data_IF_125100212892
#
_entry.id   IF_125100212892
#
_cell.length_a   1.000
_cell.length_b   1.000
_cell.length_c   1.000
_cell.angle_alpha   90.00
_cell.angle_beta   90.00
_cell.angle_gamma   90.00
#
_symmetry.space_group_name_H-M   'P 1'
#
loop_
_entity.id
_entity.type
_entity.pdbx_description
1 polymer ?
#
# COMPACT_ATOMS: atom_id res chain seq x y z
N UNK A 1 64.61 28.96 41.80
CA UNK A 1 66.12 29.47 41.07
C UNK A 1 66.80 29.36 42.63
N UNK A 2 68.07 28.64 42.02
CA UNK A 2 69.34 28.75 42.75
C UNK A 2 70.15 29.03 42.06
N UNK A 3 71.51 29.56 42.78
CA UNK A 3 72.24 30.77 41.99
C UNK A 3 73.86 29.58 42.24
N UNK A 4 74.31 29.00 40.98
CA UNK A 4 75.57 28.34 40.60
C UNK A 4 76.10 29.57 40.48
N UNK A 5 77.49 29.85 41.62
CA UNK A 5 78.53 31.32 41.00
C UNK A 5 78.49 31.96 40.55
N UNK A 6 78.83 33.00 41.77
CA UNK A 6 78.99 34.91 41.33
C UNK A 6 80.88 34.74 41.13
N UNK A 7 81.25 35.37 39.97
CA UNK A 7 82.22 35.58 39.65
C UNK A 7 82.40 37.03 39.34
N UNK A 8 83.52 37.91 39.96
CA UNK A 8 83.17 39.27 40.50
C UNK A 8 84.44 39.10 39.26
N UNK A 9 84.84 40.34 38.17
CA UNK A 9 85.21 40.94 37.67
C UNK A 9 85.72 42.63 38.17
N UNK A 10 86.32 43.05 39.06
CA UNK A 10 86.06 44.30 39.33
C UNK A 10 86.47 45.30 38.10
N UNK A 11 85.73 46.67 37.97
CA UNK A 11 86.25 47.85 37.09
C UNK A 11 85.28 49.18 37.73
N UNK A 12 86.26 50.27 38.26
CA UNK A 12 85.45 51.13 38.89
C UNK A 12 84.51 50.90 39.97
N UNK A 13 84.10 50.43 40.53
CA UNK A 13 83.79 50.39 42.03
C UNK A 13 82.27 50.10 41.63
N UNK A 14 81.59 49.46 40.60
CA UNK A 14 80.58 48.39 40.30
C UNK A 14 80.88 47.52 40.59
N UNK A 15 80.20 46.11 41.32
CA UNK A 15 80.24 44.73 41.28
C UNK A 15 79.19 44.63 39.84
N UNK A 16 79.20 44.15 38.76
CA UNK A 16 78.38 43.64 38.04
C UNK A 16 78.27 42.02 38.30
N UNK A 17 77.28 41.74 38.75
CA UNK A 17 76.82 40.04 39.18
C UNK A 17 76.55 39.25 37.98
N UNK A 18 76.88 38.74 37.24
CA UNK A 18 76.20 38.22 36.38
C UNK A 18 75.71 36.71 36.27
N UNK A 19 74.55 36.36 36.68
CA UNK A 19 73.70 35.84 37.08
C UNK A 19 73.31 35.19 36.04
N UNK A 20 74.36 33.45 35.85
CA UNK A 20 73.18 32.63 34.35
C UNK A 20 72.47 32.20 35.37
N UNK A 21 71.09 32.51 34.81
CA UNK A 21 69.90 31.10 34.98
C UNK A 21 70.26 30.08 34.45
N UNK A 22 70.74 28.84 34.86
CA UNK A 22 70.62 27.20 34.28
C UNK A 22 69.11 27.26 34.28
N UNK A 23 68.65 27.25 32.95
CA UNK A 23 66.83 26.93 32.56
C UNK A 23 66.99 25.15 33.93
N UNK A 24 65.88 25.05 34.35
CA UNK A 24 65.08 24.16 34.87
C UNK A 24 65.45 23.00 34.43
N UNK A 25 65.93 21.57 34.70
CA UNK A 25 65.19 20.64 34.41
C UNK A 25 63.96 20.51 33.45
N UNK A 26 63.71 20.13 32.18
CA UNK A 26 62.51 19.54 31.59
C UNK A 26 62.64 18.58 30.44
N UNK A 27 61.65 17.91 30.96
CA UNK A 27 61.94 16.77 29.94
C UNK A 27 60.38 16.38 29.44
N UNK A 28 60.46 15.68 27.83
CA UNK A 28 59.11 15.92 27.83
C UNK A 28 59.30 14.35 27.01
N UNK A 29 58.35 13.25 27.82
CA UNK A 29 58.44 12.10 27.39
C UNK A 29 57.55 11.25 26.19
N UNK A 30 56.86 12.37 25.45
CA UNK A 30 56.25 11.84 24.10
C UNK A 30 55.20 12.23 24.23
N UNK A 31 53.65 11.75 22.89
CA UNK A 31 52.64 11.86 23.41
C UNK A 31 52.36 10.15 23.84
N UNK A 32 51.17 10.34 24.40
CA UNK A 32 50.03 8.97 24.70
C UNK A 32 50.03 8.24 23.36
N UNK A 33 50.30 6.93 23.17
CA UNK A 33 50.48 6.05 21.77
C UNK A 33 49.70 5.14 21.60
N UNK A 34 48.84 4.08 20.71
CA UNK A 34 47.79 3.10 20.96
C UNK A 34 48.65 2.33 20.05
N UNK A 35 49.38 1.06 20.52
CA UNK A 35 49.73 -0.40 19.57
C UNK A 35 48.23 -1.03 19.39
N UNK A 36 48.50 -1.85 18.51
CA UNK A 36 47.71 -3.34 18.21
C UNK A 36 48.34 -4.11 18.56
N UNK A 37 48.23 -4.73 19.41
CA UNK A 37 48.89 -6.23 20.16
C UNK A 37 48.67 -7.34 19.08
N UNK A 38 49.95 -7.73 17.81
CA UNK A 38 49.53 -8.70 17.31
C UNK A 38 50.43 -9.40 18.09
N UNK A 39 50.03 -10.11 18.74
CA UNK A 39 51.26 -11.64 19.53
C UNK A 39 52.56 -12.05 19.00
N UNK A 40 53.74 -11.72 19.60
CA UNK A 40 55.05 -11.74 19.03
C UNK A 40 55.98 -10.56 20.18
N UNK A 41 57.07 -10.42 19.37
CA UNK A 41 57.44 -9.55 20.69
C UNK A 41 56.86 -8.18 19.57
N UNK A 42 55.79 -7.52 21.10
CA UNK A 42 54.93 -6.06 20.77
C UNK A 42 56.00 -5.27 21.26
N UNK A 43 56.37 -4.27 20.12
CA UNK A 43 57.14 -2.78 21.44
C UNK A 43 57.29 -1.68 20.36
N UNK A 44 57.19 -0.39 21.21
CA UNK A 44 56.47 0.78 20.97
C UNK A 44 58.59 1.70 20.90
N UNK A 45 58.76 2.29 20.17
CA UNK A 45 59.62 3.30 19.99
C UNK A 45 59.20 4.93 20.36
N UNK A 46 59.90 4.49 22.00
CA UNK A 46 60.00 5.83 22.68
C UNK A 46 60.92 7.25 22.14
N UNK A 47 60.18 8.21 22.06
CA UNK A 47 60.96 9.43 21.58
C UNK A 47 61.04 10.67 22.85
N UNK A 48 61.84 10.45 23.86
CA UNK A 48 61.92 11.66 25.22
C UNK A 48 62.87 13.04 24.34
N UNK A 49 62.28 13.68 24.76
CA UNK A 49 63.37 15.03 24.17
C UNK A 49 63.37 15.93 25.62
N UNK A 50 64.71 16.33 26.07
CA UNK A 50 65.17 17.15 26.68
C UNK A 50 65.37 18.62 25.91
N UNK A 51 64.65 19.38 27.10
CA UNK A 51 64.44 21.03 26.86
C UNK A 51 65.43 21.44 27.35
N UNK A 52 66.00 20.80 28.15
CA UNK A 52 67.16 21.88 29.06
C UNK A 52 68.77 20.97 29.31
N UNK A 53 69.32 21.30 30.19
CA UNK A 53 70.67 21.22 30.09
C UNK A 53 71.27 20.01 30.07
N UNK A 54 70.50 18.95 30.80
CA UNK A 54 70.39 17.81 31.48
C UNK A 54 70.71 16.94 29.91
N UNK A 55 71.72 15.68 29.98
CA UNK A 55 71.55 15.12 29.09
C UNK A 55 71.58 13.65 29.33
N UNK A 56 70.92 13.37 30.12
CA UNK A 56 70.52 11.91 30.50
C UNK A 56 68.77 11.79 30.89
N UNK A 57 68.67 10.78 29.96
CA UNK A 57 67.07 10.06 30.80
C UNK A 57 67.05 8.93 32.18
N UNK A 58 66.32 8.35 31.86
CA UNK A 58 65.69 7.65 32.83
C UNK A 58 64.10 6.80 32.66
N UNK A 59 64.17 5.68 32.17
CA UNK A 59 62.56 5.18 31.96
C UNK A 59 62.39 4.62 33.55
N UNK A 60 60.83 4.14 33.88
CA UNK A 60 60.32 3.29 33.99
C UNK A 60 58.95 2.84 34.27
N UNK A 61 58.59 1.77 34.68
CA UNK A 61 57.48 1.49 34.10
C UNK A 61 56.56 1.22 35.56
N UNK A 62 55.20 1.34 36.30
CA UNK A 62 54.58 0.32 36.76
C UNK A 62 54.21 -0.66 36.62
N UNK A 63 53.92 -0.75 35.36
CA UNK A 63 53.45 -2.35 34.34
C UNK A 63 54.96 -3.06 35.10
N UNK A 64 54.81 -4.44 34.07
CA UNK A 64 55.69 -5.58 34.25
C UNK A 64 56.60 -5.72 32.24
N UNK A 65 56.68 -4.71 32.32
CA UNK A 65 56.98 -4.46 30.36
C UNK A 65 58.62 -4.72 30.79
N UNK A 66 59.91 -4.11 29.85
CA UNK A 66 61.10 -3.78 30.07
C UNK A 66 61.19 -2.84 28.97
N UNK A 67 62.27 -1.88 29.42
CA UNK A 67 62.95 -1.08 28.45
C UNK A 67 64.37 -1.98 27.92
N UNK A 68 64.87 -1.73 26.63
CA UNK A 68 66.05 -2.03 25.74
C UNK A 68 67.14 -1.13 26.65
N UNK A 69 67.03 -0.16 27.04
CA UNK A 69 68.18 0.58 27.67
C UNK A 69 67.26 1.45 28.22
N UNK A 70 66.62 1.97 29.43
CA UNK A 70 66.58 2.60 30.19
C UNK A 70 67.06 4.10 30.34
N UNK A 71 68.14 4.44 29.88
CA UNK A 71 69.14 4.88 29.91
C UNK A 71 68.65 6.06 28.53
N UNK A 72 68.38 5.86 27.22
CA UNK A 72 68.05 6.32 26.05
C UNK A 72 67.01 7.37 25.83
N UNK A 73 66.85 8.50 25.18
CA UNK A 73 65.82 8.95 25.19
C UNK A 73 65.02 8.42 24.31
N UNK A 74 65.27 7.42 23.09
CA UNK A 74 64.55 6.84 22.28
C UNK A 74 64.55 4.76 22.60
N UNK A 75 64.36 4.69 23.75
CA UNK A 75 64.56 3.44 24.02
C UNK A 75 63.20 2.83 23.93
N UNK A 76 62.99 1.09 23.25
CA UNK A 76 62.06 0.52 22.67
C UNK A 76 61.50 -0.25 24.23
N UNK A 77 60.42 0.10 24.51
CA UNK A 77 59.35 -0.36 25.21
C UNK A 77 58.77 -1.75 24.35
N UNK A 78 58.88 -3.19 25.24
CA UNK A 78 58.42 -4.24 25.36
C UNK A 78 57.47 -4.30 26.29
N UNK A 79 56.36 -4.24 26.36
CA UNK A 79 54.87 -4.73 27.70
C UNK A 79 54.99 -6.26 28.07
N UNK A 80 55.15 -5.98 29.47
CA UNK A 80 54.26 -7.24 30.12
C UNK A 80 53.37 -8.04 29.44
N UNK A 81 52.85 -8.83 30.30
CA UNK A 81 51.74 -9.67 30.44
C UNK A 81 50.85 -8.92 30.75
N UNK A 82 50.75 -8.39 31.70
CA UNK A 82 50.12 -7.76 32.30
C UNK A 82 49.52 -6.49 32.07
N UNK A 83 50.91 -5.79 31.95
CA UNK A 83 50.35 -4.67 30.86
C UNK A 83 49.25 -4.53 29.42
N UNK A 84 49.64 -5.47 28.75
CA UNK A 84 48.09 -5.80 27.55
C UNK A 84 46.78 -6.44 27.85
N UNK A 85 47.11 -6.98 29.50
CA UNK A 85 46.18 -7.55 29.91
C UNK A 85 45.00 -6.93 30.34
N UNK A 86 45.39 -5.14 31.17
CA UNK A 86 45.30 -4.06 31.97
C UNK A 86 45.07 -3.13 30.44
N UNK A 87 45.36 -3.07 29.12
CA UNK A 87 44.73 -2.36 28.07
C UNK A 87 45.57 -1.11 27.94
N UNK A 88 46.60 -0.79 29.40
CA UNK A 88 47.44 0.31 29.21
C UNK A 88 48.56 0.07 30.02
N UNK A 89 49.88 0.44 29.40
CA UNK A 89 51.25 0.58 30.66
C UNK A 89 51.33 2.50 30.94
N UNK A 90 51.76 2.65 32.04
CA UNK A 90 51.99 4.22 32.10
C UNK A 90 53.80 4.42 32.52
N UNK A 91 54.14 5.02 31.71
CA UNK A 91 55.79 4.91 31.84
C UNK A 91 56.12 6.30 32.01
N UNK A 92 57.22 6.08 32.46
CA UNK A 92 58.12 7.41 33.17
C UNK A 92 59.38 7.74 33.23
N UNK A 93 59.48 8.88 32.72
CA UNK A 93 60.76 9.15 32.16
C UNK A 93 61.01 10.46 32.78
N UNK A 94 62.38 10.08 33.75
CA UNK A 94 62.96 11.30 33.59
C UNK A 94 64.56 11.90 34.03
N UNK A 95 65.00 13.74 34.13
CA UNK A 95 66.06 13.60 34.15
C UNK A 95 67.35 13.01 35.43
N UNK A 96 68.44 12.92 35.04
CA UNK A 96 69.41 12.95 36.15
C UNK A 96 69.82 14.14 36.71
N UNK A 97 69.64 14.54 37.88
CA UNK A 97 70.15 15.74 38.79
C UNK A 97 71.91 15.99 38.14
N UNK A 98 72.12 17.04 37.31
CA UNK A 98 73.03 17.79 37.87
C UNK A 98 73.08 18.63 38.85
N UNK A 99 74.16 18.74 39.87
CA UNK A 99 74.28 19.50 40.67
C UNK A 99 73.25 20.26 41.12
N UNK A 100 72.71 19.99 42.32
CA UNK A 100 71.79 20.86 43.18
C UNK A 100 70.20 21.36 42.20
N UNK A 101 69.73 21.02 40.97
CA UNK A 101 68.44 20.96 40.61
C UNK A 101 67.76 19.82 40.96
N UNK A 102 66.21 20.07 41.47
CA UNK A 102 65.22 19.26 41.36
C UNK A 102 65.42 18.55 39.73
N UNK A 103 65.80 16.65 40.21
CA UNK A 103 64.58 16.49 38.86
C UNK A 103 64.01 16.65 38.02
N UNK A 104 62.74 16.66 36.76
CA UNK A 104 61.95 16.30 36.04
C UNK A 104 61.48 15.37 36.26
N UNK A 105 60.46 14.80 35.89
CA UNK A 105 59.27 14.01 35.35
C UNK A 105 58.25 14.45 34.39
N UNK A 106 58.70 13.34 33.18
CA UNK A 106 57.34 13.41 32.76
C UNK A 106 56.59 11.72 32.55
N UNK A 107 55.07 11.93 31.66
CA UNK A 107 54.48 10.26 31.33
C UNK A 107 53.94 10.45 30.10
N UNK A 108 54.42 9.34 29.74
CA UNK A 108 53.53 8.95 28.69
C UNK A 108 52.57 7.38 28.99
N UNK A 109 51.52 7.76 28.40
CA UNK A 109 50.49 6.15 28.36
C UNK A 109 50.67 5.60 27.07
N UNK A 110 50.84 4.14 27.20
CA UNK A 110 50.70 3.23 26.13
C UNK A 110 49.27 2.44 26.07
N UNK A 111 48.49 2.43 25.36
CA UNK A 111 47.23 2.10 25.16
C UNK A 111 47.80 0.71 24.05
N UNK A 112 46.96 -0.63 24.70
CA UNK A 112 47.49 -1.62 23.92
C UNK A 112 45.95 -2.15 22.99
N UNK A 113 45.17 -2.61 22.35
CA UNK A 113 44.52 -2.72 21.42
C UNK A 113 44.39 -3.84 20.96
N UNK A 114 43.90 -5.03 21.45
CA UNK A 114 43.51 -6.25 21.14
C UNK A 114 42.79 -6.45 19.26
N UNK A 115 42.93 -7.10 18.39
CA UNK A 115 42.16 -7.38 17.43
C UNK A 115 40.53 -7.80 17.52
N UNK A 116 39.81 -7.29 17.13
CA UNK A 116 37.71 -7.63 17.62
C UNK A 116 37.82 -8.94 16.61
N UNK A 117 37.15 -9.71 17.65
CA UNK A 117 37.03 -11.15 16.69
C UNK A 117 35.81 -11.22 15.78
N UNK A 118 34.55 -10.29 16.71
CA UNK A 118 33.38 -10.41 16.11
C UNK A 118 33.11 -8.69 15.92
N UNK A 119 32.25 -8.39 14.43
CA UNK A 119 31.88 -7.74 14.26
C UNK A 119 30.50 -6.94 14.87
N UNK A 120 30.06 -8.08 15.08
CA UNK A 120 28.53 -7.98 15.12
C UNK A 120 27.88 -7.84 16.80
N UNK A 121 26.80 -7.41 16.96
CA UNK A 121 26.44 -7.87 18.63
C UNK A 121 26.13 -8.89 19.29
N UNK A 122 26.48 -9.39 20.64
CA UNK A 122 27.07 -10.34 21.13
C UNK A 122 25.62 -11.06 21.69
N UNK A 123 24.85 -10.94 20.86
CA UNK A 123 23.64 -11.64 21.05
C UNK A 123 22.62 -11.66 19.40
N UNK A 124 22.53 -13.32 19.70
CA UNK A 124 22.00 -13.15 17.75
C UNK A 124 20.33 -13.76 18.25
N UNK A 125 19.76 -13.23 17.43
CA UNK A 125 18.14 -13.99 17.35
C UNK A 125 18.30 -15.15 16.50
N UNK A 126 17.81 -16.19 16.87
CA UNK A 126 17.67 -17.14 16.13
C UNK A 126 16.01 -17.68 15.92
N UNK A 127 15.02 -17.24 14.65
CA UNK A 127 14.12 -17.45 14.39
C UNK A 127 13.25 -19.00 14.07
N UNK A 128 12.45 -19.29 14.65
CA UNK A 128 11.86 -20.82 14.45
C UNK A 128 12.21 -21.49 13.00
N UNK A 129 12.92 -22.31 13.01
CA UNK A 129 13.06 -23.38 11.51
C UNK A 129 13.99 -22.62 10.59
N UNK A 130 15.18 -21.61 11.31
CA UNK A 130 15.83 -20.53 10.53
C UNK A 130 17.31 -21.41 10.60
N UNK A 131 18.52 -21.07 10.28
CA UNK A 131 19.77 -20.98 10.52
C UNK A 131 20.19 -19.55 10.39
N UNK A 132 21.41 -19.12 11.45
CA UNK A 132 22.10 -17.75 11.23
C UNK A 132 23.75 -18.25 11.20
N UNK A 133 24.08 -17.55 10.44
CA UNK A 133 25.86 -18.08 10.04
C UNK A 133 26.59 -16.85 11.24
N UNK A 134 27.23 -17.17 12.21
CA UNK A 134 28.24 -16.65 13.23
C UNK A 134 29.20 -16.19 11.86
N UNK A 135 30.05 -15.39 12.16
CA UNK A 135 31.01 -15.31 11.17
C UNK A 135 32.30 -14.33 12.18
N UNK A 136 33.28 -15.16 12.55
CA UNK A 136 34.78 -14.05 12.99
C UNK A 136 34.96 -13.05 11.61
N UNK A 137 35.84 -12.14 12.58
CA UNK A 137 36.78 -10.91 11.51
C UNK A 137 37.72 -12.05 10.79
N UNK A 138 37.91 -11.54 9.56
CA UNK A 138 39.02 -12.21 8.70
C UNK A 138 40.58 -11.37 9.53
N UNK A 139 41.74 -12.27 9.13
CA UNK A 139 42.90 -11.65 9.21
C UNK A 139 43.82 -12.30 10.29
N UNK A 140 43.09 -13.19 10.95
CA UNK A 140 43.33 -14.57 11.88
C UNK A 140 44.11 -15.82 10.82
N UNK A 141 45.00 -16.38 11.85
CA UNK A 141 45.71 -17.46 10.94
C UNK A 141 45.29 -18.51 11.30
N UNK A 142 44.80 -19.05 12.36
CA UNK A 142 43.52 -20.12 12.25
C UNK A 142 42.33 -19.34 13.54
N UNK A 143 41.13 -20.27 13.07
CA UNK A 143 40.18 -20.27 13.44
C UNK A 143 39.77 -21.53 14.54
N UNK A 144 38.88 -21.76 15.71
CA UNK A 144 38.30 -23.42 16.51
C UNK A 144 37.28 -22.69 17.08
N UNK A 145 36.08 -22.87 16.49
CA UNK A 145 34.99 -23.01 17.56
C UNK A 145 34.70 -24.00 18.16
N UNK A 146 33.48 -23.52 19.17
CA UNK A 146 33.35 -25.07 20.33
C UNK A 146 32.70 -25.78 19.83
N UNK A 147 31.85 -25.56 18.53
CA UNK A 147 31.79 -27.08 17.62
C UNK A 147 32.32 -28.19 17.02
N UNK A 148 33.99 -27.77 17.15
CA UNK A 148 35.06 -27.92 16.62
C UNK A 148 35.49 -27.82 15.33
N UNK A 149 34.66 -26.84 14.43
CA UNK A 149 34.85 -26.15 13.26
C UNK A 149 36.12 -25.40 13.06
N UNK A 150 36.97 -25.06 12.09
CA UNK A 150 38.10 -24.64 11.54
C UNK A 150 37.84 -23.52 11.04
N UNK A 151 36.83 -23.40 10.19
CA UNK A 151 35.84 -22.34 9.32
C UNK A 151 36.19 -20.84 9.78
N UNK A 152 36.21 -19.86 9.16
CA UNK A 152 35.66 -18.32 9.94
C UNK A 152 34.37 -18.09 10.27
N UNK A 153 33.83 -19.12 9.79
CA UNK A 153 31.77 -19.05 10.06
C UNK A 153 32.11 -20.18 10.15
N UNK A 154 30.44 -20.06 10.75
CA UNK A 154 29.47 -21.28 11.15
C UNK A 154 28.19 -20.73 10.94
N UNK A 155 27.52 -22.14 10.06
CA UNK A 155 25.89 -22.20 10.52
C UNK A 155 25.35 -22.54 11.45
N UNK A 156 24.43 -22.26 12.18
CA UNK A 156 24.22 -22.70 13.83
C UNK A 156 22.43 -22.71 13.30
N UNK A 157 22.22 -23.69 14.06
CA UNK A 157 20.24 -23.93 14.18
C UNK A 157 19.64 -23.77 15.52
N UNK A 158 20.43 -23.75 16.36
CA UNK A 158 20.29 -24.14 17.86
C UNK A 158 20.31 -22.72 18.65
N UNK A 159 20.28 -22.71 19.78
CA UNK A 159 20.33 -21.39 20.47
C UNK A 159 21.55 -22.79 21.84
N UNK A 160 21.98 -20.89 22.25
CA UNK A 160 23.35 -21.58 23.26
C UNK A 160 24.55 -20.43 22.77
N UNK A 161 25.60 -20.62 23.36
CA UNK A 161 26.63 -19.87 23.82
C UNK A 161 27.31 -20.54 22.59
N UNK A 162 28.11 -19.77 21.55
CA UNK A 162 29.16 -20.54 20.82
C UNK A 162 30.58 -19.53 20.38
N UNK A 163 31.27 -19.53 21.05
CA UNK A 163 32.80 -19.55 21.08
C UNK A 163 33.66 -19.60 20.17
N UNK A 164 34.34 -19.08 19.58
CA UNK A 164 35.57 -19.32 18.68
C UNK A 164 36.91 -18.26 19.29
N UNK A 165 38.00 -19.40 19.02
CA UNK A 165 39.49 -19.56 19.23
C UNK A 165 39.96 -18.96 18.30
N UNK A 166 40.72 -17.83 17.98
CA UNK A 166 41.38 -17.28 17.21
C UNK A 166 42.92 -17.31 17.19
N UNK A 167 43.63 -17.41 16.39
CA UNK A 167 45.36 -17.82 16.43
C UNK A 167 45.61 -16.39 15.71
N UNK A 168 46.76 -15.51 16.13
CA UNK A 168 47.10 -14.66 16.16
C UNK A 168 48.64 -14.78 14.32
N UNK A 169 48.93 -13.85 14.00
CA UNK A 169 50.18 -13.85 13.38
C UNK A 169 51.73 -14.24 13.69
N UNK A 170 51.58 -13.90 15.20
CA UNK A 170 52.92 -14.66 15.76
C UNK A 170 51.96 -15.44 16.71
N UNK A 171 51.10 -16.20 16.55
CA UNK A 171 50.69 -17.37 17.50
C UNK A 171 50.24 -17.87 18.66
N UNK A 172 49.85 -16.38 18.89
CA UNK A 172 49.00 -16.65 20.64
C UNK A 172 47.53 -16.79 20.38
N UNK A 173 46.73 -17.21 21.23
CA UNK A 173 45.28 -17.58 21.01
C UNK A 173 44.48 -16.30 22.01
N UNK A 174 43.57 -15.94 21.23
CA UNK A 174 42.31 -15.10 21.79
C UNK A 174 40.74 -15.93 21.79
N UNK A 175 40.02 -15.76 22.72
CA UNK A 175 38.49 -16.00 22.12
C UNK A 175 37.65 -15.09 22.33
N UNK A 176 36.14 -15.32 22.00
CA UNK A 176 35.48 -14.38 21.77
C UNK A 176 34.11 -15.58 21.68
N UNK A 177 32.64 -14.64 22.67
CA UNK A 177 31.41 -16.12 22.47
C UNK A 177 30.44 -14.96 22.12
N UNK A 178 29.70 -15.75 21.12
CA UNK A 178 28.11 -15.14 20.97
C UNK A 178 27.20 -15.69 21.67
N UNK A 179 26.16 -14.96 22.07
CA UNK A 179 25.38 -15.28 22.31
C UNK A 179 23.64 -15.79 21.39
N UNK A 180 23.48 -16.91 21.26
CA UNK A 180 22.46 -17.14 20.44
C UNK A 180 21.22 -17.27 20.93
N UNK A 181 20.09 -16.95 21.20
CA UNK A 181 18.66 -17.01 21.85
C UNK A 181 17.52 -17.04 20.98
N UNK A 182 16.79 -18.30 21.28
CA UNK A 182 15.42 -18.49 20.24
C UNK A 182 14.35 -17.18 20.37
N UNK A 183 14.42 -16.85 19.66
CA UNK A 183 13.34 -15.75 18.97
C UNK A 183 12.00 -16.08 19.52
N UNK A 184 11.14 -14.89 19.27
CA UNK A 184 9.76 -15.18 19.44
C UNK A 184 8.98 -15.87 18.49
N UNK A 185 8.08 -17.00 18.66
CA UNK A 185 6.90 -18.06 18.30
C UNK A 185 6.18 -17.08 17.69
N UNK A 186 6.41 -16.27 15.86
CA UNK A 186 5.30 -15.91 15.83
C UNK A 186 4.10 -16.38 15.52
N UNK A 187 2.45 -16.35 15.65
CA UNK A 187 2.04 -17.29 15.06
C UNK A 187 1.65 -16.90 13.60
N UNK A 188 0.92 -17.99 12.82
CA UNK A 188 0.80 -17.57 11.84
C UNK A 188 -0.57 -17.87 11.12
N UNK A 189 -1.51 -17.29 11.64
CA UNK A 189 -2.91 -17.00 11.56
C UNK A 189 -3.46 -16.02 11.26
N UNK A 190 -4.52 -15.78 10.60
CA UNK A 190 -5.57 -14.53 10.13
C UNK A 190 -6.94 -15.61 10.14
N UNK A 191 -7.92 -14.51 10.46
CA UNK A 191 -9.55 -15.22 10.87
C UNK A 191 -10.29 -14.19 10.32
N UNK A 192 -11.68 -14.12 9.58
CA UNK A 192 -12.46 -14.01 9.01
C UNK A 192 -13.46 -13.53 10.00
N UNK A 193 -14.01 -12.17 10.46
CA UNK A 193 -14.97 -12.05 10.89
C UNK A 193 -16.16 -11.35 10.26
N UNK A 194 -16.33 -12.95 9.71
CA UNK A 194 -18.23 -12.91 8.79
C UNK A 194 -17.75 -13.81 8.05
N UNK A 195 -19.03 -13.94 7.07
CA UNK A 195 -19.11 -14.66 5.92
C UNK A 195 -17.86 -13.93 4.70
N UNK A 196 -17.27 -15.38 4.49
CA UNK A 196 -15.80 -14.63 3.31
C UNK A 196 -16.47 -15.00 1.53
N UNK A 197 -18.03 -15.21 1.54
CA UNK A 197 -18.46 -15.28 0.56
C UNK A 197 -19.81 -14.09 0.84
N UNK A 198 -19.52 -12.98 0.28
CA UNK A 198 -21.17 -11.99 0.16
C UNK A 198 -21.00 -11.02 -0.90
N UNK A 199 -22.10 -10.36 -0.83
CA UNK A 199 -23.00 -9.61 -2.04
C UNK A 199 -21.79 -8.16 -2.44
N UNK A 200 -22.08 -7.75 -3.63
CA UNK A 200 -21.17 -6.70 -3.71
C UNK A 200 -21.91 -4.84 -3.33
N UNK A 201 -20.69 -4.43 -2.36
CA UNK A 201 -21.18 -3.39 -1.95
C UNK A 201 -20.71 -3.95 -0.25
N UNK A 202 -20.99 -5.10 0.27
CA UNK A 202 -20.54 -5.59 1.65
C UNK A 202 -19.11 -5.88 2.03
N UNK A 203 -18.42 -6.13 2.58
CA UNK A 203 -17.07 -6.56 2.98
C UNK A 203 -17.11 -7.54 4.20
N UNK A 204 -16.24 -8.05 4.53
CA UNK A 204 -15.44 -9.15 5.68
C UNK A 204 -14.41 -8.25 6.18
N UNK A 205 -14.37 -8.06 7.57
CA UNK A 205 -13.16 -7.97 8.25
C UNK A 205 -12.45 -9.19 8.75
N UNK A 206 -11.05 -9.17 7.88
CA UNK A 206 -9.91 -9.97 8.70
C UNK A 206 -9.03 -9.83 9.83
N UNK A 207 -8.83 -9.98 10.66
CA UNK A 207 -7.71 -10.09 11.64
C UNK A 207 -6.68 -11.43 11.86
N UNK A 208 -5.80 -10.22 12.31
CA UNK A 208 -4.62 -11.29 12.40
C UNK A 208 -4.18 -11.42 14.22
N UNK A 209 -3.01 -12.18 14.77
CA UNK A 209 -3.00 -11.84 16.04
C UNK A 209 -2.16 -10.51 16.57
N UNK A 210 -2.72 -10.33 17.51
CA UNK A 210 -1.75 -8.92 18.29
C UNK A 210 -0.65 -8.58 18.59
N UNK A 211 -0.57 -7.85 18.54
CA UNK A 211 1.09 -7.71 19.26
C UNK A 211 2.37 -7.75 17.75
N UNK A 212 2.24 -7.45 16.64
CA UNK A 212 3.31 -7.49 15.52
C UNK A 212 3.16 -6.42 14.86
N UNK A 213 3.87 -6.56 14.02
CA UNK A 213 3.83 -5.34 12.85
C UNK A 213 3.33 -6.23 11.80
N UNK A 214 2.22 -5.61 10.65
CA UNK A 214 1.85 -6.92 9.94
C UNK A 214 1.88 -5.93 8.28
N UNK A 215 2.23 -7.12 7.08
CA UNK A 215 2.24 -6.72 6.36
C UNK A 215 1.11 -7.54 4.97
N UNK A 216 -0.07 -7.00 5.29
CA UNK A 216 -0.98 -7.31 4.00
C UNK A 216 -1.07 -7.86 2.84
N UNK A 217 -0.86 -9.11 2.03
CA UNK A 217 -0.89 -9.18 0.68
C UNK A 217 -2.13 -9.61 0.13
N UNK A 218 -2.59 -9.27 -0.64
CA UNK A 218 -3.76 -9.79 -2.27
C UNK A 218 -2.84 -10.04 -3.13
N UNK A 219 -3.10 -11.36 -3.63
CA UNK A 219 -2.66 -12.55 -4.44
C UNK A 219 -1.20 -12.40 -4.30
N UNK A 220 -0.62 -12.47 -3.53
CA UNK A 220 0.93 -12.24 -3.14
C UNK A 220 1.60 -10.48 -3.10
N UNK A 221 0.63 -9.81 -3.65
CA UNK A 221 0.84 -8.36 -4.20
C UNK A 221 0.86 -7.55 -2.62
N UNK A 222 1.83 -6.98 -1.89
CA UNK A 222 1.34 -5.92 -0.76
C UNK A 222 0.39 -5.11 -0.99
N UNK A 223 -0.85 -5.01 -0.06
CA UNK A 223 -1.99 -3.88 -0.21
C UNK A 223 -1.46 -2.55 0.54
N UNK A 224 -1.28 -1.59 -0.11
CA UNK A 224 -0.64 -0.27 0.49
C UNK A 224 -1.35 0.01 1.63
N UNK A 225 -0.37 0.63 2.62
CA UNK A 225 -1.05 1.44 3.59
C UNK A 225 -2.00 0.13 4.77
N UNK A 226 -2.13 -1.33 4.51
CA UNK A 226 -2.29 -1.81 5.29
C UNK A 226 -1.89 -2.55 6.33
N UNK A 227 -1.42 -1.85 7.44
CA UNK A 227 -0.06 -2.27 8.33
C UNK A 227 -0.77 -2.30 9.49
N UNK A 228 -2.15 -2.23 9.76
CA UNK A 228 -3.02 -2.48 10.85
C UNK A 228 -3.44 -4.20 11.02
N UNK A 229 -3.60 -4.65 11.61
CA UNK A 229 -4.10 -6.18 12.94
C UNK A 229 -5.38 -5.72 12.25
N UNK A 230 -5.93 -5.40 11.79
CA UNK A 230 -7.32 -5.60 10.78
C UNK A 230 -7.30 -4.78 9.27
N UNK A 231 -8.33 -5.68 8.44
CA UNK A 231 -8.44 -5.02 7.29
C UNK A 231 -9.75 -5.07 6.78
N UNK A 232 -10.28 -4.43 6.00
CA UNK A 232 -11.54 -4.73 5.35
C UNK A 232 -11.60 -4.86 3.89
N UNK A 233 -12.08 -5.99 4.00
CA UNK A 233 -12.22 -6.92 2.26
C UNK A 233 -13.98 -6.30 1.67
N UNK A 234 -13.34 -6.00 0.69
CA UNK A 234 -14.38 -5.82 -0.38
C UNK A 234 -14.17 -6.48 -1.56
N UNK A 235 -13.49 -6.72 -2.22
CA UNK A 235 -13.43 -7.36 -3.49
C UNK A 235 -12.95 -8.61 -2.94
N UNK A 236 -12.79 -9.91 -4.71
CA UNK A 236 -12.36 -10.71 -4.39
C UNK A 236 -11.44 -10.91 -4.44
N UNK A 237 -10.47 -12.42 -3.58
CA UNK A 237 -9.06 -12.24 -3.20
C UNK A 237 -8.48 -13.07 -2.55
N UNK A 238 -7.30 -13.54 -2.95
CA UNK A 238 -6.72 -14.53 -1.55
C UNK A 238 -5.24 -14.08 -0.97
N UNK A 239 -6.19 -13.52 0.32
CA UNK A 239 -5.44 -12.57 1.65
C UNK A 239 -4.39 -13.54 2.23
N UNK A 240 -4.05 -13.21 2.49
CA UNK A 240 -2.45 -13.94 3.30
C UNK A 240 -1.67 -12.01 4.21
N UNK A 241 -1.32 -12.58 5.50
CA UNK A 241 -0.34 -11.26 6.36
C UNK A 241 0.99 -12.21 6.09
N UNK A 242 2.35 -10.83 6.11
CA UNK A 242 3.39 -11.45 6.87
C UNK A 242 3.48 -10.72 8.48
N UNK A 243 3.51 -11.37 9.68
CA UNK A 243 3.68 -10.96 10.80
C UNK A 243 5.07 -10.87 11.44
N UNK A 244 5.41 -9.95 12.07
CA UNK A 244 7.03 -9.51 12.55
C UNK A 244 6.98 -8.83 13.90
N UNK A 245 7.51 -9.93 14.75
CA UNK A 245 7.78 -9.55 15.84
C UNK A 245 8.70 -8.29 16.50
N UNK A 246 8.90 -8.09 17.64
CA UNK A 246 9.94 -6.96 17.94
C UNK A 246 11.47 -7.66 17.75
N UNK A 247 11.04 -8.70 18.07
CA UNK A 247 13.23 -9.18 17.98
C UNK A 247 13.27 -9.47 16.74
N UNK A 248 12.51 -9.20 15.61
CA UNK A 248 12.61 -9.40 13.90
C UNK A 248 12.22 -10.80 13.70
N UNK A 249 11.98 -11.61 14.16
CA UNK A 249 10.83 -12.89 13.59
C UNK A 249 9.84 -12.94 12.95
N UNK A 250 9.47 -13.51 12.36
CA UNK A 250 8.38 -13.12 11.17
C UNK A 250 8.43 -14.34 10.95
N UNK A 251 6.86 -14.61 10.49
CA UNK A 251 5.47 -15.47 9.91
C UNK A 251 4.59 -15.33 8.77
N UNK A 252 4.69 -16.25 7.89
CA UNK A 252 3.28 -15.75 7.11
C UNK A 252 2.04 -16.94 7.53
N UNK A 253 0.74 -16.04 7.32
CA UNK A 253 0.03 -16.43 7.55
C UNK A 253 -0.72 -17.57 7.13
N UNK A 254 -1.59 -18.46 7.45
CA UNK A 254 -2.93 -19.08 6.67
C UNK A 254 -3.32 -18.01 5.38
N UNK A 255 -4.12 -18.69 4.37
CA UNK A 255 -5.04 -18.30 3.24
C UNK A 255 -6.61 -17.92 3.62
N UNK A 256 -6.71 -16.71 3.26
CA UNK A 256 -8.00 -16.74 3.78
C UNK A 256 -8.77 -15.90 2.29
N UNK A 257 -9.53 -17.25 1.46
CA UNK A 257 -9.80 -16.29 0.38
C UNK A 257 -11.63 -15.96 0.08
N UNK A 258 -11.60 -14.78 -0.38
CA UNK A 258 -13.21 -13.96 -0.62
C UNK A 258 -13.64 -14.01 -1.96
N UNK A 259 -15.07 -14.41 -1.62
CA UNK A 259 -16.05 -14.09 -2.96
C UNK A 259 -17.02 -12.82 -3.18
N UNK A 260 -16.51 -12.62 -4.15
CA UNK A 260 -18.05 -10.78 -3.72
C UNK A 260 -18.77 -11.50 -5.06
N UNK A 261 -20.08 -11.96 -4.72
CA UNK A 261 -21.61 -12.29 -5.34
C UNK A 261 -21.80 -10.94 -6.14
N UNK A 262 -22.23 -11.08 -7.42
CA UNK A 262 -23.23 -9.62 -8.70
C UNK A 262 -23.98 -9.59 -7.48
N UNK A 263 -24.77 -8.53 -7.62
CA UNK A 263 -26.05 -8.10 -7.06
C UNK A 263 -26.24 -8.13 -8.90
N UNK A 264 -28.13 -8.49 -8.63
CA UNK A 264 -28.97 -8.35 -10.08
C UNK A 264 -29.10 -7.17 -10.27
N UNK A 265 -29.48 -6.93 -11.79
CA UNK A 265 -29.83 -5.72 -12.33
C UNK A 265 -30.79 -4.71 -11.99
N UNK A 266 -30.62 -3.86 -11.76
CA UNK A 266 -31.99 -2.86 -11.29
C UNK A 266 -32.72 -2.63 -12.32
N UNK A 267 -32.59 -2.75 -13.77
CA UNK A 267 -33.15 -2.71 -14.86
C UNK A 267 -34.82 -3.60 -14.94
N UNK A 268 -35.98 -2.93 -14.86
CA UNK A 268 -36.82 -4.05 -15.72
C UNK A 268 -37.88 -2.62 -16.58
N UNK A 269 -37.73 -4.10 -17.49
CA UNK A 269 -38.28 -3.25 -19.30
C UNK A 269 -39.20 -3.84 -19.54
N UNK A 270 -40.17 -3.05 -20.37
CA UNK A 270 -41.59 -3.02 -20.46
C UNK A 270 -41.55 -3.69 -22.10
N UNK A 271 -42.68 -4.49 -22.67
CA UNK A 271 -42.47 -5.53 -23.78
C UNK A 271 -43.64 -4.57 -24.58
N UNK A 272 -44.36 -3.31 -24.11
CA UNK A 272 -44.99 -2.90 -24.77
C UNK A 272 -45.35 -1.27 -24.15
N UNK A 273 -46.22 -0.67 -24.71
CA UNK A 273 -46.44 0.83 -24.04
C UNK A 273 -46.89 0.37 -22.63
N UNK A 274 -46.10 1.77 -21.55
CA UNK A 274 -46.82 2.18 -20.47
C UNK A 274 -48.04 2.43 -20.24
N UNK A 275 -48.75 2.67 -21.14
CA UNK A 275 -49.83 3.23 -20.72
C UNK A 275 -51.18 2.85 -22.15
N UNK A 276 -51.70 1.94 -22.09
CA UNK A 276 -53.17 1.40 -22.66
C UNK A 276 -54.36 1.34 -22.59
N UNK A 277 -55.07 0.63 -22.95
CA UNK A 277 -56.41 0.51 -23.29
C UNK A 277 -57.18 -0.36 -21.44
N UNK A 278 -58.40 0.51 -21.59
CA UNK A 278 -59.05 -1.11 -20.25
C UNK A 278 -59.11 -2.10 -21.01
N UNK A 279 -58.78 -3.39 -20.75
CA UNK A 279 -59.10 -4.45 -21.33
C UNK A 279 -57.85 -5.21 -22.25
N UNK A 280 -57.02 -4.31 -22.36
CA UNK A 280 -55.35 -4.78 -22.64
C UNK A 280 -54.32 -4.92 -21.75
N UNK A 281 -53.07 -5.34 -22.15
CA UNK A 281 -52.23 -5.53 -20.88
C UNK A 281 -50.94 -5.58 -21.60
N UNK A 282 -49.79 -4.95 -20.43
CA UNK A 282 -48.10 -4.78 -21.02
C UNK A 282 -47.27 -6.00 -20.24
N UNK A 283 -46.58 -6.33 -20.52
CA UNK A 283 -45.55 -7.44 -19.92
C UNK A 283 -44.47 -6.35 -19.17
N UNK A 284 -44.24 -6.11 -17.82
CA UNK A 284 -42.83 -5.99 -17.37
C UNK A 284 -41.98 -7.26 -17.17
N UNK A 285 -40.49 -7.16 -17.99
CA UNK A 285 -39.69 -7.95 -17.61
C UNK A 285 -38.52 -7.69 -16.59
N UNK A 286 -38.20 -8.58 -15.76
CA UNK A 286 -36.64 -8.31 -14.97
C UNK A 286 -35.99 -9.14 -15.84
N UNK A 287 -34.59 -8.68 -15.26
CA UNK A 287 -33.58 -10.38 -15.61
C UNK A 287 -33.73 -11.52 -15.13
N UNK A 288 -33.61 -12.32 -16.50
CA UNK A 288 -33.81 -13.45 -16.21
C UNK A 288 -32.19 -14.19 -16.11
N UNK A 289 -32.11 -15.20 -14.71
CA UNK A 289 -31.06 -16.07 -14.70
C UNK A 289 -32.05 -17.35 -14.05
N UNK A 290 -30.74 -18.54 -13.77
CA UNK A 290 -30.66 -20.00 -12.96
C UNK A 290 -30.92 -19.56 -11.94
N UNK A 291 -31.63 -19.82 -11.01
CA UNK A 291 -31.88 -19.79 -9.62
C UNK A 291 -32.25 -18.64 -8.79
N UNK A 292 -32.42 -17.48 -9.81
CA UNK A 292 -33.40 -16.03 -9.11
C UNK A 292 -34.75 -16.38 -8.94
N UNK A 293 -34.69 -15.68 -7.78
CA UNK A 293 -36.83 -15.65 -7.54
C UNK A 293 -36.49 -14.20 -7.57
N UNK A 294 -38.38 -14.05 -7.37
CA UNK A 294 -38.94 -12.69 -7.64
C UNK A 294 -39.91 -12.51 -7.17
N UNK A 295 -40.00 -11.12 -6.66
CA UNK A 295 -41.22 -10.65 -5.84
C UNK A 295 -41.25 -9.17 -6.17
N UNK A 296 -42.63 -9.29 -6.97
CA UNK A 296 -43.41 -7.82 -7.96
C UNK A 296 -44.57 -7.78 -6.84
N UNK A 297 -44.00 -6.34 -6.50
CA UNK A 297 -44.80 -5.59 -5.99
C UNK A 297 -45.57 -3.78 -6.87
N UNK A 298 -46.75 -3.97 -6.51
CA UNK A 298 -47.98 -2.95 -6.95
C UNK A 298 -47.72 -1.66 -5.82
N UNK A 299 -47.33 -0.35 -5.35
CA UNK A 299 -47.77 0.39 -4.51
C UNK A 299 -47.00 0.16 -3.57
N UNK A 300 -46.09 -1.11 -3.48
CA UNK A 300 -45.33 -1.67 -1.94
C UNK A 300 -45.90 -3.06 -1.37
N UNK A 301 -46.56 -3.06 -2.32
CA UNK A 301 -47.83 -4.56 -1.85
C UNK A 301 -47.28 -5.55 -2.56
N UNK A 302 -47.03 -6.61 -1.77
CA UNK A 302 -46.70 -7.90 -2.72
C UNK A 302 -47.68 -8.12 -3.81
N UNK A 303 -47.60 -9.03 -4.58
CA UNK A 303 -48.20 -9.48 -5.63
C UNK A 303 -48.28 -10.84 -5.66
N UNK A 304 -49.64 -11.33 -4.87
CA UNK A 304 -49.88 -12.91 -5.04
C UNK A 304 -49.42 -13.74 -6.10
N UNK A 305 -48.66 -15.14 -6.04
CA UNK A 305 -48.26 -15.74 -7.21
C UNK A 305 -47.57 -14.94 -8.26
N UNK A 306 -47.26 -14.03 -8.23
CA UNK A 306 -46.36 -13.39 -9.25
C UNK A 306 -44.79 -13.47 -8.99
N UNK A 307 -44.57 -14.81 -8.59
CA UNK A 307 -42.73 -15.30 -9.05
C UNK A 307 -42.02 -15.19 -10.08
N UNK A 308 -42.83 -15.06 -11.60
CA UNK A 308 -41.97 -15.10 -12.62
C UNK A 308 -41.09 -14.31 -13.14
N UNK A 309 -40.07 -14.23 -13.72
CA UNK A 309 -39.07 -12.99 -14.67
C UNK A 309 -40.18 -12.00 -14.64
N UNK A 310 -41.20 -12.52 -15.73
CA UNK A 310 -42.44 -11.61 -16.24
C UNK A 310 -43.47 -11.07 -15.47
N UNK A 311 -44.08 -10.26 -15.36
CA UNK A 311 -45.53 -9.94 -15.25
C UNK A 311 -46.38 -9.10 -15.84
N UNK A 312 -47.46 -9.62 -16.18
CA UNK A 312 -48.85 -9.16 -17.36
C UNK A 312 -49.63 -8.37 -16.65
N UNK A 313 -49.05 -7.13 -16.42
CA UNK A 313 -50.16 -5.79 -15.70
C UNK A 313 -51.24 -5.87 -16.41
N UNK A 314 -51.99 -5.26 -16.08
CA UNK A 314 -53.74 -5.08 -16.39
C UNK A 314 -54.35 -4.00 -15.81
N UNK A 315 -53.43 -3.61 -14.86
CA UNK A 315 -54.37 -2.33 -14.41
C UNK A 315 -53.54 -1.28 -13.31
N UNK A 316 -53.83 -0.13 -13.90
CA UNK A 316 -52.74 1.37 -13.18
C UNK A 316 -51.89 0.99 -12.01
N UNK A 317 -50.53 1.36 -11.83
CA UNK A 317 -49.80 0.92 -10.69
C UNK A 317 -48.56 1.68 -10.31
N UNK A 318 -47.97 1.89 -9.76
CA UNK A 318 -46.50 2.00 -9.68
C UNK A 318 -45.51 0.67 -9.24
N UNK A 319 -45.06 -0.19 -10.18
CA UNK A 319 -45.02 -1.13 -10.24
C UNK A 319 -42.99 -1.28 -9.95
N UNK A 320 -42.55 -2.56 -8.88
CA UNK A 320 -41.45 -2.52 -8.82
C UNK A 320 -41.03 -4.33 -8.47
N UNK A 321 -39.69 -4.56 -8.93
CA UNK A 321 -39.62 -6.36 -8.52
C UNK A 321 -38.34 -6.44 -7.76
N UNK A 322 -38.18 -6.91 -6.42
CA UNK A 322 -37.43 -7.21 -5.65
C UNK A 322 -36.37 -8.95 -6.28
N UNK A 323 -35.80 -8.74 -7.33
CA UNK A 323 -34.69 -10.23 -7.27
C UNK A 323 -33.56 -10.53 -6.72
N UNK A 324 -33.50 -11.99 -6.19
CA UNK A 324 -32.70 -12.91 -5.51
C UNK A 324 -31.96 -13.37 -6.49
N UNK A 325 -30.31 -13.58 -6.17
CA UNK A 325 -29.89 -14.61 -6.94
C UNK A 325 -29.80 -16.09 -6.31
N UNK A 326 -28.91 -17.04 -6.85
CA UNK A 326 -28.57 -17.99 -5.81
C UNK A 326 -27.78 -18.10 -5.08
N UNK A 327 -27.39 -16.98 -4.87
CA UNK A 327 -25.93 -16.72 -3.59
C UNK A 327 -26.93 -15.91 -2.81
N UNK A 328 -28.20 -15.99 -2.65
CA UNK A 328 -28.83 -15.04 -1.83
C UNK A 328 -28.72 -12.98 -1.68
N UNK A 329 -27.86 -12.78 -2.73
CA UNK A 329 -28.24 -11.49 -3.22
C UNK A 329 -29.08 -10.99 -3.82
N UNK A 330 -29.71 -9.80 -3.16
CA UNK A 330 -31.21 -9.08 -3.54
C UNK A 330 -30.75 -7.72 -4.27
N UNK A 331 -31.89 -7.31 -4.96
CA UNK A 331 -32.18 -5.77 -5.52
C UNK A 331 -33.34 -5.73 -5.70
N UNK A 332 -33.67 -4.41 -5.39
CA UNK A 332 -34.99 -3.56 -6.07
C UNK A 332 -34.62 -2.55 -7.29
N UNK A 333 -35.65 -3.08 -8.17
CA UNK A 333 -35.83 -2.45 -9.70
C UNK A 333 -35.88 -1.18 -9.21
N UNK A 334 -35.71 -0.29 -10.38
CA UNK A 334 -36.28 0.85 -11.03
C UNK A 334 -38.08 0.89 -10.70
N UNK A 335 -38.78 2.09 -10.20
CA UNK A 335 -40.10 1.49 -10.25
C UNK A 335 -40.49 2.21 -11.62
N UNK A 336 -41.90 1.29 -12.16
CA UNK A 336 -42.75 1.09 -13.44
C UNK A 336 -43.70 2.38 -13.32
N UNK A 337 -43.87 2.77 -13.42
CA UNK A 337 -45.69 3.33 -13.72
C UNK A 337 -46.41 3.08 -14.67
N UNK A 338 -47.63 2.73 -14.63
CA UNK A 338 -48.02 2.28 -15.50
C UNK A 338 -49.50 3.17 -15.67
N UNK A 339 -50.07 3.24 -17.01
CA UNK A 339 -51.74 3.82 -16.73
C UNK A 339 -52.13 3.12 -17.85
N UNK A 340 -53.68 2.53 -17.06
CA UNK A 340 -54.79 2.21 -17.86
C UNK A 340 -55.51 3.20 -18.28
N UNK A 341 -56.49 3.40 -19.51
CA UNK A 341 -57.07 4.47 -20.12
C UNK A 341 -58.01 4.19 -20.27
N UNK A 342 -59.39 4.62 -20.95
CA UNK A 342 -60.72 4.30 -21.16
C UNK A 342 -60.68 4.59 -22.42
N UNK A 343 -60.32 3.63 -23.89
CA UNK A 343 -60.05 4.18 -25.29
C UNK A 343 -61.15 4.68 -25.60
N UNK A 344 -61.51 5.57 -26.81
CA UNK A 344 -62.84 5.82 -27.38
C UNK A 344 -63.42 4.28 -27.92
N UNK A 345 -64.33 3.66 -28.18
CA UNK A 345 -64.98 2.26 -28.45
C UNK A 345 -65.30 3.14 -29.75
N UNK A 346 -64.53 2.95 -31.01
CA UNK A 346 -64.29 3.17 -32.30
C UNK A 346 -65.69 2.63 -33.11
N UNK A 347 -66.53 1.90 -32.23
CA UNK A 347 -67.45 1.23 -33.29
C UNK A 347 -69.25 1.64 -32.62
N UNK A 348 -69.57 2.78 -33.13
CA UNK A 348 -70.97 3.03 -32.66
C UNK A 348 -71.62 2.25 -33.88
N UNK A 349 -72.21 1.21 -33.25
CA UNK A 349 -73.19 0.44 -34.35
C UNK A 349 -74.11 2.05 -34.94
N UNK A 350 -74.03 2.06 -35.83
CA UNK A 350 -75.05 3.01 -36.63
C UNK A 350 -74.44 4.46 -36.96
N UNK A 351 -73.08 4.22 -37.30
CA UNK A 351 -72.85 5.67 -38.26
C UNK A 351 -73.04 5.66 -39.61
N UNK A 352 -74.23 6.30 -39.99
CA UNK A 352 -74.69 6.63 -41.93
C UNK A 352 -73.23 6.95 -42.23
N UNK A 353 -72.57 6.32 -42.80
CA UNK A 353 -71.88 6.74 -43.72
C UNK A 353 -72.38 8.01 -44.95
N UNK A 354 -72.19 9.26 -44.63
CA UNK A 354 -72.95 10.22 -45.37
C UNK A 354 -71.81 10.76 -46.24
N UNK A 355 -72.16 9.60 -47.55
CA UNK A 355 -71.36 9.82 -48.89
C UNK A 355 -71.23 11.44 -49.72
N UNK A 356 -70.70 12.36 -49.02
CA UNK A 356 -71.18 13.60 -49.66
C UNK A 356 -70.16 14.32 -48.81
N UNK A 357 -69.37 14.14 -48.28
CA UNK A 357 -68.28 15.35 -47.69
C UNK A 357 -66.97 14.89 -47.59
N UNK A 358 -66.16 14.64 -49.15
CA UNK A 358 -64.79 14.46 -48.85
C UNK A 358 -63.67 15.26 -47.91
N UNK A 359 -62.28 14.60 -47.90
CA UNK A 359 -61.37 15.62 -46.72
C UNK A 359 -60.21 15.69 -47.95
N UNK A 360 -60.63 17.23 -48.55
CA UNK A 360 -59.60 17.63 -49.82
C UNK A 360 -58.08 17.78 -49.11
N UNK A 361 -57.58 16.79 -49.86
CA UNK A 361 -55.73 17.36 -50.01
C UNK A 361 -55.28 17.32 -51.00
N UNK A 362 -54.20 18.78 -50.42
CA UNK A 362 -53.09 19.46 -51.00
C UNK A 362 -51.98 19.55 -51.09
N UNK A 363 -50.85 19.53 -51.51
CA UNK A 363 -51.12 19.63 -53.19
C UNK A 363 -51.32 17.84 -52.97
N UNK A 364 -51.78 17.51 -54.01
CA UNK A 364 -52.26 15.91 -54.49
C UNK A 364 -51.93 15.71 -56.06
N UNK A 365 -51.08 14.78 -56.67
CA UNK A 365 -49.82 14.38 -55.75
C UNK A 365 -49.04 15.35 -54.78
N UNK A 366 -48.29 14.28 -54.12
CA UNK A 366 -47.72 14.70 -52.49
C UNK A 366 -45.99 15.16 -53.41
N UNK A 367 -45.66 16.52 -53.64
CA UNK A 367 -43.82 16.01 -53.80
C UNK A 367 -42.79 16.64 -52.96
N UNK A 368 -43.41 17.28 -51.76
CA UNK A 368 -42.65 17.44 -50.38
C UNK A 368 -43.51 16.58 -49.28
N UNK A 369 -42.47 17.47 -48.22
CA UNK A 369 -42.76 16.78 -47.07
C UNK A 369 -44.33 17.09 -45.99
N UNK A 370 -44.93 17.63 -46.89
CA UNK A 370 -46.29 18.23 -46.27
C UNK A 370 -47.62 17.77 -46.85
N UNK A 371 -48.54 17.54 -46.11
CA UNK A 371 -49.76 18.37 -47.10
C UNK A 371 -50.37 19.20 -46.23
N UNK A 372 -51.59 19.58 -46.73
CA UNK A 372 -52.96 20.17 -46.13
C UNK A 372 -54.37 19.97 -46.04
N UNK A 373 -54.62 19.41 -45.12
CA UNK A 373 -55.94 18.54 -45.69
C UNK A 373 -57.21 19.71 -45.03
N UNK A 374 -57.90 19.63 -45.64
CA UNK A 374 -59.42 20.11 -45.43
C UNK A 374 -60.68 19.75 -45.38
N UNK A 375 -61.03 19.87 -44.01
CA UNK A 375 -62.47 18.94 -43.69
C UNK A 375 -63.26 19.96 -43.51
N UNK A 376 -64.28 19.61 -44.42
CA UNK A 376 -66.12 20.60 -43.82
C UNK A 376 -66.13 20.22 -42.52
N UNK A 377 -66.74 21.66 -42.05
CA UNK A 377 -67.08 21.50 -40.57
C UNK A 377 -66.79 20.96 -39.46
N UNK A 378 -65.83 21.60 -39.08
CA UNK A 378 -65.00 20.67 -37.73
C UNK A 378 -65.38 21.64 -36.60
N UNK A 379 -66.68 21.46 -35.83
CA UNK A 379 -66.61 21.56 -34.30
C UNK A 379 -66.90 21.01 -33.57
N UNK A 380 -65.83 19.83 -33.52
CA UNK A 380 -65.63 18.82 -32.61
C UNK A 380 -64.25 17.95 -32.60
N UNK A 381 -64.34 17.43 -31.64
CA UNK A 381 -62.69 16.51 -31.59
C UNK A 381 -62.99 15.54 -31.86
N UNK A 382 -61.73 15.43 -32.74
CA UNK A 382 -61.60 13.38 -33.68
C UNK A 382 -60.57 13.57 -33.95
N UNK A 383 -60.48 12.18 -35.03
CA UNK A 383 -59.02 11.59 -35.30
C UNK A 383 -58.77 11.20 -36.91
N UNK A 384 -57.94 11.85 -37.05
CA UNK A 384 -56.95 11.58 -38.46
C UNK A 384 -56.73 10.39 -38.71
N UNK A 385 -56.78 9.79 -39.39
CA UNK A 385 -56.09 8.30 -39.99
C UNK A 385 -55.79 8.42 -41.19
N UNK A 386 -53.87 8.11 -41.72
CA UNK A 386 -53.80 7.81 -42.84
C UNK A 386 -53.52 5.90 -42.80
N UNK A 387 -54.22 5.36 -43.83
CA UNK A 387 -53.86 3.93 -44.02
C UNK A 387 -53.58 3.65 -45.35
N UNK A 388 -52.23 2.66 -45.68
CA UNK A 388 -51.98 2.38 -47.17
C UNK A 388 -53.13 1.17 -48.12
N UNK A 389 -53.18 1.36 -48.86
CA UNK A 389 -54.12 0.61 -49.85
C UNK A 389 -54.62 -1.36 -49.17
N UNK A 390 -53.56 -1.54 -48.05
CA UNK A 390 -53.83 -2.84 -47.15
C UNK A 390 -54.40 -2.95 -46.36
N UNK A 391 -54.95 -1.85 -45.81
CA UNK A 391 -55.63 -1.33 -44.60
C UNK A 391 -54.52 -1.03 -43.57
N UNK A 392 -53.61 -1.14 -43.76
CA UNK A 392 -52.46 -0.74 -42.36
C UNK A 392 -52.32 0.55 -42.50
N UNK A 393 -52.06 0.44 -40.83
CA UNK A 393 -52.34 2.56 -40.19
C UNK A 393 -50.98 2.74 -40.18
N UNK A 394 -50.42 4.03 -40.50
CA UNK A 394 -48.97 4.65 -41.31
C UNK A 394 -49.04 5.89 -39.75
N UNK A 395 -50.50 6.20 -39.59
CA UNK A 395 -50.40 7.56 -38.51
C UNK A 395 -51.35 8.12 -37.86
N UNK A 396 -51.54 7.89 -36.96
CA UNK A 396 -52.55 8.55 -36.30
C UNK A 396 -53.00 10.26 -35.73
N UNK A 397 -53.64 11.10 -35.65
CA UNK A 397 -53.67 12.06 -35.02
C UNK A 397 -55.05 12.50 -34.63
N UNK A 398 -54.75 13.23 -33.08
CA UNK A 398 -55.98 13.52 -32.62
C UNK A 398 -55.62 15.28 -32.58
N UNK A 399 -57.37 15.24 -33.35
CA UNK A 399 -57.25 17.00 -33.06
C UNK A 399 -58.67 17.62 -32.77
N UNK A 400 -58.91 18.83 -32.36
CA UNK A 400 -59.46 19.27 -31.33
C UNK A 400 -60.47 20.11 -31.98
N UNK A 401 -61.51 20.33 -32.09
CA UNK A 401 -63.07 20.94 -32.58
C UNK A 401 -63.12 22.63 -32.82
N UNK A 402 -63.29 23.65 -33.20
CA UNK A 402 -62.92 24.80 -33.07
C UNK A 402 -61.72 25.31 -33.54
N UNK A 403 -60.41 24.51 -33.99
CA UNK A 403 -59.04 24.88 -34.18
C UNK A 403 -59.81 24.78 -36.16
N UNK A 404 -59.33 25.73 -36.65
CA UNK A 404 -59.86 26.11 -38.41
C UNK A 404 -59.36 24.20 -39.03
N UNK A 405 -60.21 24.63 -40.35
CA UNK A 405 -60.49 23.54 -41.21
C UNK A 405 -59.48 23.33 -41.79
N UNK A 406 -58.70 23.60 -41.78
CA UNK A 406 -56.52 23.41 -42.37
C UNK A 406 -55.59 22.94 -41.55
N UNK A 407 -55.57 21.79 -41.55
CA UNK A 407 -54.45 21.00 -41.02
C UNK A 407 -52.85 20.69 -41.77
N UNK A 408 -52.19 21.30 -41.22
CA UNK A 408 -50.55 20.96 -42.13
C UNK A 408 -50.03 19.40 -41.06
N UNK A 409 -49.98 18.04 -42.18
CA UNK A 409 -49.62 16.89 -42.05
C UNK A 409 -48.39 16.83 -42.31
N UNK A 410 -46.91 16.54 -41.85
CA UNK A 410 -45.66 15.93 -42.07
C UNK A 410 -45.99 14.71 -42.48
N UNK A 411 -45.36 13.99 -43.28
CA UNK A 411 -45.37 12.76 -44.33
C UNK A 411 -43.98 12.28 -44.71
N UNK A 412 -42.65 13.16 -44.10
CA UNK A 412 -41.38 12.98 -43.99
C UNK A 412 -40.86 11.56 -43.37
N UNK A 413 -41.70 10.54 -42.69
CA UNK A 413 -41.40 9.21 -42.52
C UNK A 413 -42.23 8.27 -43.32
N UNK A 414 -43.09 8.55 -44.32
CA UNK A 414 -43.93 8.02 -45.00
C UNK A 414 -44.05 7.71 -46.25
N UNK A 415 -43.41 6.38 -46.95
CA UNK A 415 -43.10 6.26 -48.32
C UNK A 415 -43.87 6.46 -49.13
N UNK A 416 -43.34 6.51 -50.59
CA UNK A 416 -43.95 6.67 -51.49
C UNK A 416 -45.00 5.81 -52.42
N UNK A 417 -46.48 5.89 -52.38
CA UNK A 417 -47.64 5.32 -52.16
C UNK A 417 -49.08 5.85 -52.55
N UNK A 418 -49.96 4.91 -52.26
CA UNK A 418 -51.21 5.23 -52.54
C UNK A 418 -51.88 5.18 -50.78
N UNK A 419 -52.65 6.37 -50.55
CA UNK A 419 -52.71 6.71 -49.35
C UNK A 419 -54.25 7.01 -48.85
N UNK A 420 -55.64 6.47 -48.09
CA UNK A 420 -56.07 6.44 -47.75
C UNK A 420 -56.33 7.26 -46.57
N UNK A 421 -56.72 8.78 -45.86
CA UNK A 421 -56.88 9.31 -45.21
C UNK A 421 -58.55 9.66 -44.70
N UNK A 422 -58.46 9.36 -43.89
CA UNK A 422 -59.70 9.30 -42.89
C UNK A 422 -59.78 10.21 -41.73
N UNK A 423 -61.12 11.25 -41.55
CA UNK A 423 -61.53 11.74 -40.60
C UNK A 423 -62.31 11.58 -39.74
N UNK A 424 -62.39 10.96 -38.42
CA UNK A 424 -63.50 10.63 -38.04
C UNK A 424 -63.72 11.08 -36.82
N UNK A 425 -65.33 11.46 -36.71
CA UNK A 425 -65.79 12.65 -35.93
C UNK A 425 -66.81 11.50 -35.43
N UNK A 426 -67.14 12.24 -34.09
CA UNK A 426 -68.41 11.59 -33.27
C UNK A 426 -69.56 11.18 -33.76
N UNK A 427 -69.97 11.87 -34.86
CA UNK A 427 -71.16 11.36 -36.21
C UNK A 427 -71.10 10.93 -36.87
N UNK A 428 -69.49 11.05 -37.52
CA UNK A 428 -69.49 10.68 -38.87
C UNK A 428 -67.67 10.41 -39.72
N UNK A 429 -68.07 9.73 -40.49
CA UNK A 429 -66.21 9.45 -41.21
C UNK A 429 -66.51 10.02 -42.69
N UNK A 430 -65.56 10.99 -42.90
CA UNK A 430 -65.13 11.43 -43.85
C UNK A 430 -63.69 10.75 -44.64
N UNK A 431 -63.80 10.60 -45.75
CA UNK A 431 -62.86 9.98 -46.35
C UNK A 431 -61.63 11.52 -47.43
N UNK A 432 -60.39 10.75 -47.48
CA UNK A 432 -60.18 11.61 -48.59
C UNK A 432 -58.71 10.34 -49.32
N UNK A 433 -58.22 10.66 -50.32
CA UNK A 433 -56.91 9.82 -51.08
C UNK A 433 -56.03 10.70 -51.18
N UNK A 434 -54.99 10.27 -51.42
CA UNK A 434 -53.71 11.28 -51.93
C UNK A 434 -52.58 10.14 -52.35
N UNK A 435 -51.43 10.59 -52.97
CA UNK A 435 -50.57 10.01 -53.22
C UNK A 435 -49.68 10.54 -53.05
N UNK A 436 -48.51 9.84 -52.38
CA UNK A 436 -46.86 10.46 -52.44
C UNK A 436 -46.42 9.93 -53.98
N UNK A 437 -45.48 10.76 -54.41
CA UNK A 437 -44.74 10.47 -55.23
C UNK A 437 -43.51 11.92 -55.32
N UNK A 438 -42.57 11.42 -54.23
CA UNK A 438 -41.55 12.12 -54.14
C UNK A 438 -40.10 11.69 -54.98
#
# INVERSE_FOLDING_TARGET
MKYNHASGVTYGGLVRFIIESSPLPDIDAGNDTTIQVLCGTTSVQLNAVINSNSTDAFWWTDGDGVFDNTGSLNPVYTPGTNDISNGMAKLFCKTYSIFMCSEATDTVNVYFQLPEIFSSADTVILCQNQSVILEANAGFSSYLWNTGSSSSSISINSSGVYSVTVTLSGGCTMSDSIVVTDGEIVPGIIVANGPVNFCQGDSVTLSASPGYSYVWKKYGVVIPNANSQFITVKSNGSYKATLTSFQGCSKTTNKISTVVNPLPSKIVSASGPLQFCVGDSTVLQAESGTGYSYIWKKYGNVISGATDFQYTIKSSGKYKVIIENNFGCSRISQVKTVTVINCPDIFPNNTKVANINEVSVFPNPVTGDFINIVIPEIDEDGIIRINNLKGQEIKIMHKKGGSGNNISIDLSAIPNGFYLIQWYGSTEIQNGYFIINR
#
